data_IF_024789001764
#
_entry.id   IF_024789001764
#
_cell.length_a   1.000
_cell.length_b   1.000
_cell.length_c   1.000
_cell.angle_alpha   90.00
_cell.angle_beta   90.00
_cell.angle_gamma   90.00
#
_symmetry.space_group_name_H-M   'P 1'
#
loop_
_entity.id
_entity.type
_entity.pdbx_description
1 polymer ?
#
# COMPACT_ATOMS: atom_id res chain seq x y z
N UNK A 1 -9.28 17.29 -6.86
CA UNK A 1 -8.94 18.32 -6.75
C UNK A 1 -10.53 18.63 -6.36
N UNK A 2 -10.73 19.77 -5.92
CA UNK A 2 -12.02 20.19 -5.46
C UNK A 2 -12.64 21.67 -5.92
N UNK A 3 -13.93 21.19 -6.61
CA UNK A 3 -13.98 22.55 -7.25
C UNK A 3 -14.46 23.68 -6.33
N UNK A 4 -15.28 24.53 -6.45
CA UNK A 4 -15.38 26.03 -5.88
C UNK A 4 -16.98 25.48 -4.75
N UNK A 5 -17.72 24.63 -5.84
CA UNK A 5 -18.84 24.22 -5.15
C UNK A 5 -18.91 23.10 -4.11
N UNK A 6 -17.68 22.31 -3.92
CA UNK A 6 -17.27 21.32 -2.70
C UNK A 6 -17.14 19.92 -3.63
N UNK A 7 -17.52 20.05 -4.73
CA UNK A 7 -17.11 18.81 -5.49
C UNK A 7 -15.90 18.26 -5.86
N UNK A 8 -15.59 17.24 -5.68
CA UNK A 8 -14.15 16.09 -6.60
C UNK A 8 -14.62 16.00 -7.83
N UNK A 9 -13.73 17.20 -8.55
CA UNK A 9 -13.60 16.56 -10.11
C UNK A 9 -12.51 15.59 -10.43
N UNK A 10 -11.70 14.85 -9.88
CA UNK A 10 -11.09 13.97 -10.07
C UNK A 10 -11.21 12.44 -10.74
N UNK A 11 -11.00 12.68 -11.59
CA UNK A 11 -11.85 11.08 -12.48
C UNK A 11 -11.05 9.57 -11.54
N UNK A 12 -9.53 9.88 -11.37
CA UNK A 12 -9.12 8.65 -10.30
C UNK A 12 -8.00 9.78 -9.05
N UNK A 13 -7.98 8.95 -8.57
CA UNK A 13 -7.23 9.07 -7.07
C UNK A 13 -6.01 8.19 -7.49
N UNK A 14 -4.60 8.48 -7.74
CA UNK A 14 -3.71 7.67 -7.73
C UNK A 14 -3.09 7.07 -6.45
N UNK A 15 -2.87 5.61 -6.55
CA UNK A 15 -2.26 4.70 -5.36
C UNK A 15 -1.05 5.48 -5.23
N UNK A 16 -0.62 5.69 -3.68
CA UNK A 16 0.40 5.66 -3.12
C UNK A 16 1.29 4.81 -2.42
N UNK A 17 2.65 5.20 -2.73
CA UNK A 17 3.38 3.79 -2.39
C UNK A 17 3.82 3.39 -0.80
N UNK A 18 3.45 2.54 -0.12
CA UNK A 18 3.11 2.60 1.43
C UNK A 18 4.60 2.77 1.99
N UNK A 19 5.35 2.84 1.35
CA UNK A 19 7.11 3.25 2.06
C UNK A 19 7.24 4.33 1.88
N UNK A 20 7.52 5.02 0.47
CA UNK A 20 8.40 6.16 0.07
C UNK A 20 7.11 7.24 -0.08
N UNK A 21 5.81 6.49 0.48
CA UNK A 21 4.70 7.91 0.04
C UNK A 21 4.73 8.78 -1.15
N UNK A 22 5.38 7.96 -2.52
CA UNK A 22 5.76 8.51 -3.65
C UNK A 22 4.30 8.03 -4.21
N UNK A 23 3.71 8.78 -5.43
CA UNK A 23 2.76 8.39 -6.51
C UNK A 23 3.34 6.97 -7.44
N UNK A 24 2.42 5.76 -7.54
CA UNK A 24 2.53 5.24 -8.40
C UNK A 24 1.55 5.43 -9.68
N UNK A 25 2.94 5.77 -10.63
CA UNK A 25 1.95 6.35 -12.09
C UNK A 25 1.80 4.94 -12.64
N UNK A 26 0.68 5.32 -13.88
CA UNK A 26 0.24 4.34 -14.59
C UNK A 26 1.25 3.44 -15.73
N UNK A 27 2.64 3.81 -15.75
CA UNK A 27 4.07 3.68 -16.09
C UNK A 27 4.20 2.52 -15.68
N UNK A 28 4.02 2.97 -13.86
CA UNK A 28 5.26 1.60 -12.91
C UNK A 28 4.59 0.38 -12.65
N UNK A 29 4.66 -0.34 -13.97
CA UNK A 29 4.45 -1.74 -14.91
C UNK A 29 5.07 -3.08 -13.57
N UNK A 30 5.86 -2.51 -12.38
CA UNK A 30 6.99 -2.87 -11.78
C UNK A 30 5.90 -2.59 -10.31
N UNK A 31 5.18 -1.84 -10.40
CA UNK A 31 4.62 -1.53 -9.38
C UNK A 31 3.98 -2.59 -8.42
N UNK A 32 3.71 -3.23 -7.41
CA UNK A 32 2.73 -4.63 -6.65
C UNK A 32 2.20 -4.08 -5.13
N UNK A 33 0.94 -4.45 -5.54
CA UNK A 33 0.12 -4.45 -4.35
C UNK A 33 -0.18 -6.24 -3.80
N UNK A 34 0.41 -5.70 -2.63
CA UNK A 34 0.40 -7.31 -1.60
C UNK A 34 -0.77 -7.16 -0.35
N UNK A 35 -1.53 -8.10 -0.50
CA UNK A 35 -2.48 -8.60 0.74
C UNK A 35 -1.83 -9.27 1.92
N UNK A 36 -1.96 -8.75 3.02
CA UNK A 36 -1.49 -9.48 4.15
C UNK A 36 -3.03 -10.22 4.62
N UNK A 37 -2.62 -11.46 4.78
CA UNK A 37 -4.22 -11.88 5.20
C UNK A 37 -4.22 -11.80 7.05
N UNK A 38 -5.12 -11.53 8.01
CA UNK A 38 -5.15 -11.80 9.20
C UNK A 38 -5.40 -12.81 9.31
N UNK A 39 -5.05 -13.74 10.61
CA UNK A 39 -5.00 -14.74 11.22
C UNK A 39 -6.29 -14.81 12.18
N UNK A 40 -7.54 -15.62 12.62
CA UNK A 40 -7.78 -15.70 13.66
C UNK A 40 -7.46 -16.62 14.92
N UNK A 41 -7.88 -16.46 16.31
CA UNK A 41 -7.23 -17.02 17.04
C UNK A 41 -6.78 -18.99 16.75
N UNK A 42 -7.50 -19.54 15.89
CA UNK A 42 -7.62 -20.59 15.95
C UNK A 42 -6.60 -20.66 14.48
N UNK A 43 -5.87 -19.94 13.94
CA UNK A 43 -5.00 -19.88 13.09
C UNK A 43 -5.30 -19.39 11.97
N UNK A 44 -6.79 -19.94 11.63
CA UNK A 44 -7.52 -19.77 10.26
C UNK A 44 -7.48 -18.16 9.77
N UNK A 45 -7.91 -18.17 8.20
CA UNK A 45 -7.85 -16.61 7.70
C UNK A 45 -9.34 -16.29 8.05
N UNK A 46 -9.56 -15.18 8.84
CA UNK A 46 -10.55 -14.27 9.28
C UNK A 46 -10.85 -13.48 8.22
N UNK A 47 -10.89 -13.45 6.84
CA UNK A 47 -11.13 -12.43 5.93
C UNK A 47 -10.83 -11.36 6.18
N UNK A 48 -10.04 -10.66 6.63
CA UNK A 48 -9.65 -9.20 6.65
C UNK A 48 -8.07 -9.48 6.54
N UNK A 49 -7.74 -8.42 5.96
CA UNK A 49 -6.19 -8.16 4.82
C UNK A 49 -5.74 -6.70 5.64
N UNK A 50 -4.50 -6.94 5.63
CA UNK A 50 -3.89 -5.65 5.29
C UNK A 50 -3.20 -5.33 3.91
N UNK A 51 -3.63 -4.26 3.16
CA UNK A 51 -2.99 -4.02 1.73
C UNK A 51 -1.80 -3.06 1.88
N UNK A 52 -0.74 -2.98 1.31
CA UNK A 52 0.50 -2.68 0.86
C UNK A 52 0.75 -2.06 -0.87
N UNK A 53 1.28 -1.36 -0.87
CA UNK A 53 1.58 -0.50 -1.98
C UNK A 53 3.08 -0.36 -2.51
N UNK A 54 3.81 -1.40 -3.32
CA UNK A 54 5.25 -1.11 -3.37
C UNK A 54 5.51 -0.47 -4.89
N UNK A 55 6.04 0.51 -4.71
CA UNK A 55 5.93 1.20 -6.42
C UNK A 55 7.63 0.49 -6.70
N UNK A 56 7.83 0.02 -8.24
CA UNK A 56 8.95 -0.30 -8.54
C UNK A 56 9.96 0.32 -8.79
N UNK A 57 10.14 1.79 -8.43
CA UNK A 57 11.38 2.41 -7.61
C UNK A 57 11.67 1.58 -7.10
N UNK A 58 11.11 1.19 -5.67
CA UNK A 58 11.70 0.52 -4.33
C UNK A 58 12.19 -0.83 -4.87
N UNK A 59 11.60 -1.58 -5.40
CA UNK A 59 11.95 -3.04 -5.92
C UNK A 59 12.95 -2.94 -6.75
N UNK A 60 13.20 -2.03 -8.14
CA UNK A 60 14.50 -1.83 -8.54
C UNK A 60 15.57 -1.41 -7.48
N UNK A 61 15.73 -1.21 -6.40
CA UNK A 61 16.52 -0.56 -5.63
C UNK A 61 17.08 -2.04 -4.72
N UNK A 62 16.41 -3.13 -4.36
CA UNK A 62 16.40 -3.89 -3.83
C UNK A 62 15.62 -3.92 -2.36
N UNK A 63 15.05 -2.62 -1.83
CA UNK A 63 14.87 -2.00 -0.69
C UNK A 63 13.12 -2.64 -0.45
N UNK A 64 12.58 -3.63 -1.52
CA UNK A 64 11.32 -4.16 -1.04
C UNK A 64 10.79 -5.18 -0.23
N UNK A 65 12.17 -5.86 0.76
CA UNK A 65 12.03 -6.34 1.20
C UNK A 65 12.32 -5.95 2.76
N UNK A 66 13.20 -5.09 2.90
CA UNK A 66 13.01 -4.47 4.23
C UNK A 66 12.01 -3.14 4.50
N UNK A 67 11.46 -2.53 3.48
CA UNK A 67 10.24 -1.72 3.37
C UNK A 67 9.17 -2.73 3.86
N UNK A 68 9.36 -4.03 3.42
CA UNK A 68 7.69 -5.23 4.16
C UNK A 68 7.79 -4.71 5.60
N UNK A 69 9.06 -5.59 5.83
CA UNK A 69 9.24 -5.59 7.12
C UNK A 69 9.34 -4.72 8.28
N UNK A 70 9.68 -3.77 7.83
CA UNK A 70 9.63 -2.41 8.78
C UNK A 70 7.65 -1.46 8.88
N UNK A 71 7.24 -2.08 7.66
CA UNK A 71 5.55 -1.41 7.61
C UNK A 71 4.48 -2.69 8.24
N UNK A 72 4.97 -3.79 8.37
CA UNK A 72 4.42 -4.72 8.86
C UNK A 72 4.24 -4.49 10.39
N UNK A 73 5.75 -4.47 10.83
CA UNK A 73 6.03 -4.46 12.40
C UNK A 73 5.45 -2.87 12.73
N UNK A 74 5.30 -1.77 12.19
CA UNK A 74 4.45 -0.65 12.48
C UNK A 74 3.11 -1.17 12.61
N UNK A 75 2.61 -2.26 11.79
CA UNK A 75 1.46 -2.26 11.69
C UNK A 75 0.76 -3.14 12.56
N UNK A 76 2.04 -3.64 13.20
CA UNK A 76 1.12 -4.78 14.10
C UNK A 76 1.74 -4.07 15.58
N UNK A 77 2.42 -3.05 15.99
CA UNK A 77 2.32 -2.35 16.99
C UNK A 77 1.82 -1.56 17.49
N UNK A 78 0.87 -1.04 16.47
CA UNK A 78 -1.06 -0.31 16.71
C UNK A 78 -1.91 -1.01 16.69
N UNK A 79 -1.63 -1.72 18.00
CA UNK A 79 -2.63 -3.11 18.19
C UNK A 79 -2.65 -2.89 19.81
#
# INVERSE_FOLDING_TARGET
MINADGDNVDLYIPRKCSWTNRLITCKDHAAIQVNVGHLGPDGTYNGNYSTFAISGYVRNKGESDCAMDHLWQKKKGNN
#
